data_IF_589258392242
#
_entry.id   IF_589258392242
#
_cell.length_a   1.000
_cell.length_b   1.000
_cell.length_c   1.000
_cell.angle_alpha   90.00
_cell.angle_beta   90.00
_cell.angle_gamma   90.00
#
_symmetry.space_group_name_H-M   'P 1'
#
loop_
_entity.id
_entity.type
_entity.pdbx_description
1 polymer ?
#
# COMPACT_ATOMS: atom_id res chain seq x y z
N UNK A 1 -0.72 31.40 -6.79
CA UNK A 1 -0.28 30.78 -6.02
C UNK A 1 -0.49 30.11 -4.59
N UNK A 2 -0.40 28.92 -4.16
CA UNK A 2 -1.07 28.18 -3.70
C UNK A 2 -0.93 28.44 -1.90
N UNK A 3 -1.26 29.20 -1.34
CA UNK A 3 -1.05 29.34 0.20
C UNK A 3 -0.16 28.70 1.22
N UNK A 4 0.78 28.78 1.53
CA UNK A 4 1.61 27.48 2.20
C UNK A 4 1.25 27.32 3.16
N UNK A 5 0.53 27.92 4.30
CA UNK A 5 -0.64 27.38 5.62
C UNK A 5 -1.42 26.45 5.08
N UNK A 6 -2.17 26.90 3.70
CA UNK A 6 -3.21 25.86 3.11
C UNK A 6 -2.63 24.87 2.62
N UNK A 7 -1.40 24.56 2.50
CA UNK A 7 -0.46 22.67 1.91
C UNK A 7 -0.28 22.12 3.24
N UNK A 8 -0.03 22.82 3.99
CA UNK A 8 0.76 22.73 5.43
C UNK A 8 -0.61 21.61 6.26
N UNK A 9 -1.54 22.50 6.28
CA UNK A 9 -2.97 22.03 7.44
C UNK A 9 -4.03 20.83 6.13
N UNK A 10 -3.47 21.03 5.09
CA UNK A 10 -3.73 19.72 4.73
C UNK A 10 -3.05 18.55 4.63
N UNK A 11 -1.76 18.39 4.87
CA UNK A 11 -0.96 17.62 4.82
C UNK A 11 -0.95 16.86 6.37
N UNK A 12 -1.44 17.94 6.96
CA UNK A 12 -1.72 17.64 8.64
C UNK A 12 -2.93 16.57 8.46
N UNK A 13 -4.16 17.06 7.88
CA UNK A 13 -5.63 16.27 7.87
C UNK A 13 -5.47 14.79 6.88
N UNK A 14 -4.32 14.41 6.21
CA UNK A 14 -3.89 13.58 5.39
C UNK A 14 -3.53 12.73 6.53
N UNK A 15 -1.95 13.19 7.15
CA UNK A 15 -1.76 12.63 8.19
C UNK A 15 -2.64 11.81 9.34
N UNK A 16 -3.24 12.75 9.81
CA UNK A 16 -4.57 11.87 10.99
C UNK A 16 -5.34 11.41 10.29
N UNK A 17 -5.90 11.74 9.22
CA UNK A 17 -7.19 10.88 8.92
C UNK A 17 -6.56 9.25 8.02
N UNK A 18 -5.29 9.36 7.56
CA UNK A 18 -4.47 7.84 7.27
C UNK A 18 -3.98 6.87 8.36
N UNK A 19 -4.11 7.73 9.57
CA UNK A 19 -3.30 7.15 11.06
C UNK A 19 -4.72 6.42 11.58
N UNK A 20 -5.90 6.78 11.26
CA UNK A 20 -7.20 6.24 12.03
C UNK A 20 -7.67 5.12 10.95
N UNK A 21 -8.18 5.46 9.03
CA UNK A 21 -8.68 5.05 8.07
C UNK A 21 -8.12 3.45 8.07
N UNK A 22 -6.48 3.89 7.37
CA UNK A 22 -5.53 2.44 7.18
C UNK A 22 -5.82 1.64 8.46
N UNK A 23 -5.26 1.86 9.25
CA UNK A 23 -5.39 1.23 10.78
C UNK A 23 -6.70 0.42 10.77
N UNK A 24 -7.90 0.81 10.87
CA UNK A 24 -9.04 0.35 10.55
C UNK A 24 -9.36 -0.85 9.62
N UNK A 25 -8.89 -0.16 8.11
CA UNK A 25 -8.97 -0.91 7.29
C UNK A 25 -8.41 -2.19 7.56
N UNK A 26 -7.61 -2.24 7.57
CA UNK A 26 -6.50 -3.23 8.43
C UNK A 26 -6.93 -4.14 9.51
N UNK A 27 -7.64 -3.61 10.05
CA UNK A 27 -8.24 -4.62 11.43
C UNK A 27 -9.42 -5.66 10.68
N UNK A 28 -10.57 -4.63 10.03
CA UNK A 28 -11.71 -5.29 9.49
C UNK A 28 -10.94 -6.24 8.42
N UNK A 29 -9.98 -6.18 7.54
CA UNK A 29 -9.51 -6.87 6.42
C UNK A 29 -9.05 -8.58 7.73
N UNK A 30 -8.44 -8.24 8.29
CA UNK A 30 -7.66 -8.95 9.60
C UNK A 30 -9.41 -9.59 9.61
N UNK A 31 -9.89 -9.31 10.43
CA UNK A 31 -11.14 -10.03 11.10
C UNK A 31 -11.79 -10.85 10.18
N UNK A 32 -11.59 -10.30 8.81
CA UNK A 32 -12.54 -10.85 7.55
C UNK A 32 -11.86 -12.48 7.22
N UNK A 33 -10.55 -12.78 7.33
CA UNK A 33 -9.47 -13.53 7.25
C UNK A 33 -9.35 -14.60 8.97
N UNK A 34 -9.50 -13.72 9.62
CA UNK A 34 -9.36 -14.79 11.15
C UNK A 34 -11.10 -15.58 11.29
N UNK A 35 -12.16 -14.86 10.96
CA UNK A 35 -13.24 -15.19 10.79
C UNK A 35 -13.46 -16.65 9.59
N UNK A 36 -12.40 -16.24 8.14
CA UNK A 36 -12.82 -17.38 7.43
C UNK A 36 -11.85 -18.67 7.80
N UNK A 37 -10.64 -18.38 7.98
CA UNK A 37 -9.79 -19.32 8.76
C UNK A 37 -10.63 -20.39 9.88
N UNK A 38 -11.27 -19.34 10.97
CA UNK A 38 -12.03 -20.50 11.69
C UNK A 38 -13.61 -21.18 11.15
N UNK A 39 -14.01 -20.85 9.74
CA UNK A 39 -15.05 -21.34 8.91
C UNK A 39 -14.43 -22.61 8.24
N UNK A 40 -12.93 -22.33 7.43
CA UNK A 40 -12.57 -23.48 6.68
C UNK A 40 -11.66 -24.46 7.00
N UNK A 41 -10.82 -24.05 7.95
CA UNK A 41 -10.07 -24.37 8.89
C UNK A 41 -8.78 -24.11 8.29
N UNK A 42 -8.47 -23.30 6.71
CA UNK A 42 -7.49 -22.76 6.29
C UNK A 42 -7.28 -21.42 6.03
N UNK A 43 -5.95 -20.78 6.14
CA UNK A 43 -6.35 -19.52 5.93
C UNK A 43 -5.90 -19.59 4.28
N UNK A 44 -6.82 -18.40 3.88
CA UNK A 44 -6.71 -18.15 2.34
C UNK A 44 -5.91 -17.18 1.79
N UNK A 45 -5.16 -18.00 1.45
CA UNK A 45 -3.17 -17.42 0.93
C UNK A 45 -3.62 -15.69 0.04
N UNK A 46 -4.47 -15.77 -0.53
CA UNK A 46 -4.91 -14.48 -1.32
C UNK A 46 -5.50 -13.42 -0.47
N UNK A 47 -6.37 -13.68 0.67
CA UNK A 47 -7.13 -12.78 1.73
C UNK A 47 -5.81 -12.21 2.86
N UNK A 48 -4.96 -13.43 3.03
CA UNK A 48 -3.61 -13.27 4.00
C UNK A 48 -2.58 -12.44 3.07
N UNK A 49 -2.33 -12.08 1.66
CA UNK A 49 -1.69 -11.16 1.10
C UNK A 49 -1.86 -9.99 1.20
N UNK A 50 -3.17 -9.61 1.01
CA UNK A 50 -4.08 -8.71 1.13
C UNK A 50 -3.85 -7.91 2.45
N UNK A 51 -4.10 -9.06 3.76
CA UNK A 51 -3.80 -8.65 4.98
C UNK A 51 -2.41 -8.26 4.96
N UNK A 52 -1.49 -8.73 4.39
CA UNK A 52 -0.31 -8.23 4.47
C UNK A 52 0.19 -6.84 4.32
N UNK A 53 -0.31 -6.73 2.66
CA UNK A 53 -0.34 -5.17 2.55
C UNK A 53 -0.91 -3.96 3.18
N UNK A 54 -2.25 -4.59 3.57
CA UNK A 54 -2.77 -3.40 4.45
C UNK A 54 -1.82 -3.09 5.99
N UNK A 55 -1.68 -4.63 5.98
CA UNK A 55 -0.56 -3.95 7.58
C UNK A 55 0.92 -3.35 7.58
N UNK A 56 1.78 -3.83 6.29
CA UNK A 56 2.56 -3.01 5.90
C UNK A 56 2.21 -1.91 6.13
N UNK A 57 1.09 -1.45 5.09
CA UNK A 57 0.95 0.58 4.60
C UNK A 57 0.71 0.76 6.22
N UNK A 58 -0.37 0.25 7.09
CA UNK A 58 -0.53 0.64 8.34
C UNK A 58 0.69 1.09 9.18
N UNK A 59 1.71 0.27 9.29
CA UNK A 59 2.74 0.78 9.87
C UNK A 59 3.84 1.76 9.41
N UNK A 60 3.62 1.94 8.09
CA UNK A 60 4.01 2.92 7.33
C UNK A 60 3.67 4.39 7.54
N UNK A 61 2.15 4.27 7.34
CA UNK A 61 1.15 5.56 7.85
C UNK A 61 1.18 5.73 8.90
N UNK A 62 1.43 4.73 10.49
CA UNK A 62 1.54 5.51 11.57
C UNK A 62 3.01 5.77 11.99
N UNK A 63 4.41 5.74 11.20
CA UNK A 63 5.06 6.36 11.01
C UNK A 63 5.14 7.52 10.47
N UNK A 64 4.55 7.83 8.99
CA UNK A 64 4.62 8.71 8.63
C UNK A 64 4.14 9.79 9.72
N UNK A 65 2.83 9.71 10.16
CA UNK A 65 2.37 10.66 11.15
C UNK A 65 3.43 10.77 12.35
N UNK A 66 4.15 10.03 13.06
CA UNK A 66 4.44 10.39 13.81
C UNK A 66 5.91 11.23 13.82
N UNK A 67 6.68 11.21 12.37
CA UNK A 67 7.82 11.71 11.84
C UNK A 67 7.04 13.64 11.26
N UNK A 68 5.97 13.26 10.69
CA UNK A 68 5.52 14.50 10.08
C UNK A 68 4.66 15.54 11.14
N UNK A 69 3.92 14.89 11.78
CA UNK A 69 2.90 15.51 12.70
C UNK A 69 3.02 16.58 14.04
N UNK A 70 3.83 15.30 15.35
CA UNK A 70 4.21 15.79 16.48
C UNK A 70 5.09 17.30 16.32
N UNK A 71 4.55 18.26 17.08
CA UNK A 71 5.90 19.37 17.57
C UNK A 71 7.17 18.52 18.21
N UNK A 72 7.02 17.82 19.02
CA UNK A 72 8.57 16.61 19.18
C UNK A 72 8.49 15.67 18.61
N UNK A 73 9.62 15.55 17.92
CA UNK A 73 9.50 14.32 17.10
C UNK A 73 10.43 13.53 17.36
N UNK A 74 10.46 12.06 17.54
CA UNK A 74 11.46 10.88 18.04
C UNK A 74 12.91 10.73 17.02
N UNK A 75 13.81 11.05 17.47
CA UNK A 75 14.80 11.46 16.51
C UNK A 75 15.41 10.70 16.15
N UNK A 76 15.21 9.35 16.97
CA UNK A 76 16.32 7.64 16.62
C UNK A 76 14.78 7.58 14.98
N UNK A 77 13.35 7.94 15.27
CA UNK A 77 12.58 7.62 14.12
C UNK A 77 12.93 8.55 13.46
N UNK A 78 13.04 9.76 13.37
CA UNK A 78 13.32 10.88 12.15
C UNK A 78 14.55 10.29 11.25
N UNK A 79 15.88 9.43 12.07
CA UNK A 79 16.71 9.24 11.57
C UNK A 79 16.71 8.09 10.46
N UNK A 80 15.61 6.94 11.33
CA UNK A 80 15.34 5.99 10.72
C UNK A 80 14.64 6.10 9.19
N UNK A 81 13.71 6.72 9.83
CA UNK A 81 12.52 6.74 8.69
C UNK A 81 13.50 7.68 6.99
N UNK A 82 14.14 8.36 7.41
CA UNK A 82 14.88 9.31 6.57
C UNK A 82 15.95 10.25 6.70
N UNK A 83 17.09 9.49 7.19
CA UNK A 83 18.30 10.37 7.91
C UNK A 83 19.22 9.60 7.38
N UNK A 84 19.29 8.00 7.49
CA UNK A 84 20.30 6.77 7.85
C UNK A 84 21.37 7.13 6.37
N UNK A 85 20.48 6.89 5.36
CA UNK A 85 20.37 6.51 3.84
C UNK A 85 19.39 7.46 3.17
N UNK A 86 20.23 7.73 2.58
CA UNK A 86 19.18 8.57 1.07
C UNK A 86 18.61 7.67 0.54
N UNK A 87 18.98 6.86 -0.10
CA UNK A 87 18.28 5.61 -0.73
C UNK A 87 17.40 4.11 -0.34
N UNK A 88 18.04 3.80 0.71
CA UNK A 88 17.41 2.49 1.52
C UNK A 88 17.02 2.81 2.73
N UNK A 89 16.23 3.86 3.49
CA UNK A 89 15.70 4.01 4.76
C UNK A 89 14.20 3.45 5.02
N UNK A 90 13.65 3.16 6.22
CA UNK A 90 12.38 2.44 6.60
C UNK A 90 11.42 3.27 5.57
N UNK A 91 11.22 4.48 5.64
CA UNK A 91 10.47 4.81 4.31
C UNK A 91 10.17 3.81 3.37
N UNK A 92 10.94 4.04 2.14
CA UNK A 92 11.50 3.02 0.91
C UNK A 92 11.41 1.85 1.32
N UNK A 93 12.03 1.71 2.36
CA UNK A 93 11.62 -0.07 2.85
C UNK A 93 10.64 -0.44 2.70
N UNK A 94 9.60 -0.01 3.55
CA UNK A 94 8.26 -0.19 3.47
C UNK A 94 7.18 0.00 2.17
N UNK A 95 8.02 0.48 1.76
CA UNK A 95 7.20 0.78 0.28
C UNK A 95 7.46 -0.35 -0.80
N UNK A 96 9.09 -0.53 -0.67
CA UNK A 96 9.27 -1.26 -1.61
C UNK A 96 8.68 -3.16 -1.10
N UNK A 97 8.25 -2.93 0.43
CA UNK A 97 7.75 -4.18 0.39
C UNK A 97 6.35 -4.49 0.21
N UNK A 98 6.08 -3.53 0.19
CA UNK A 98 4.47 -2.94 -0.52
C UNK A 98 3.92 -3.37 -1.98
N UNK A 99 4.99 -2.99 -2.62
CA UNK A 99 5.41 -2.82 -3.70
C UNK A 99 5.54 -4.85 -4.46
N UNK A 100 6.32 -5.22 -3.47
CA UNK A 100 6.83 -6.56 -3.88
C UNK A 100 5.73 -7.53 -3.78
N UNK A 101 4.45 -7.52 -2.41
CA UNK A 101 3.25 -7.99 -2.00
C UNK A 101 2.58 -7.55 -3.01
N UNK A 102 2.23 -6.72 -4.07
CA UNK A 102 1.60 -6.76 -4.70
C UNK A 102 1.61 -7.42 -6.11
N UNK A 103 2.90 -7.94 -6.45
CA UNK A 103 3.20 -8.46 -7.33
C UNK A 103 2.94 -10.19 -6.78
N UNK A 104 3.23 -10.60 -5.41
CA UNK A 104 2.68 -11.59 -4.86
C UNK A 104 1.44 -11.81 -4.73
N UNK A 105 0.63 -10.70 -4.54
CA UNK A 105 -0.72 -10.93 -4.94
C UNK A 105 -1.27 -11.28 -6.07
N UNK A 106 -0.71 -10.74 -7.48
CA UNK A 106 -1.17 -11.47 -8.71
C UNK A 106 -0.78 -12.86 -8.75
N UNK A 107 0.45 -13.26 -8.15
CA UNK A 107 1.09 -14.84 -8.18
C UNK A 107 0.13 -15.83 -7.44
N UNK A 108 -0.41 -14.79 -6.65
CA UNK A 108 -1.59 -15.63 -5.66
C UNK A 108 -2.54 -15.90 -6.52
N UNK A 109 -3.46 -14.55 -6.57
CA UNK A 109 -4.50 -14.63 -7.62
C UNK A 109 -4.45 -15.44 -8.98
N UNK A 110 -3.77 -15.62 -9.41
CA UNK A 110 -3.50 -16.44 -10.47
C UNK A 110 -3.08 -18.03 -10.42
N UNK A 111 -2.68 -18.21 -8.95
CA UNK A 111 -2.13 -19.90 -8.74
C UNK A 111 -0.47 -19.79 -9.44
N UNK A 112 0.23 -18.84 -9.87
CA UNK A 112 1.30 -19.12 -10.02
C UNK A 112 2.75 -19.74 -9.34
N UNK A 113 2.47 -20.73 -8.29
CA UNK A 113 2.89 -21.50 -7.01
C UNK A 113 4.38 -20.77 -7.13
N UNK A 114 5.07 -21.14 -8.37
CA UNK A 114 6.67 -21.08 -8.47
C UNK A 114 7.20 -19.63 -7.84
N UNK A 115 6.02 -18.49 -8.25
CA UNK A 115 6.42 -17.13 -8.18
C UNK A 115 5.70 -16.58 -6.81
N UNK A 116 4.80 -17.54 -6.36
CA UNK A 116 4.33 -16.62 -4.62
C UNK A 116 5.59 -15.73 -3.90
N UNK A 117 6.43 -15.66 -3.63
CA UNK A 117 7.43 -15.17 -2.90
C UNK A 117 8.82 -14.98 -3.91
N UNK A 118 8.50 -14.68 -5.19
CA UNK A 118 9.09 -14.37 -6.14
C UNK A 118 9.87 -13.33 -5.83
N UNK A 119 9.33 -12.28 -5.85
CA UNK A 119 9.04 -10.67 -5.80
C UNK A 119 9.80 -10.30 -4.27
N UNK A 120 9.11 -11.04 -3.49
CA UNK A 120 9.80 -10.81 -1.81
C UNK A 120 11.57 -11.25 -2.22
N UNK A 121 11.92 -12.34 -2.57
CA UNK A 121 12.65 -12.69 -2.56
C UNK A 121 14.29 -11.96 -3.52
N UNK A 122 13.65 -11.36 -4.52
CA UNK A 122 14.22 -10.28 -5.70
C UNK A 122 14.34 -9.49 -4.85
N UNK A 123 13.55 -8.62 -3.94
CA UNK A 123 13.26 -7.56 -3.49
C UNK A 123 13.99 -7.68 -1.87
N UNK A 124 14.45 -8.07 -1.44
CA UNK A 124 15.48 -8.81 0.26
C UNK A 124 16.65 -9.18 -0.25
N UNK A 125 16.38 -9.66 -1.44
CA UNK A 125 18.33 -9.59 -2.47
C UNK A 125 18.30 -8.41 -2.87
N UNK A 126 17.93 -7.53 -2.97
CA UNK A 126 18.42 -5.77 -3.61
C UNK A 126 18.96 -5.25 -2.17
N UNK A 127 18.08 -5.26 -1.24
CA UNK A 127 18.14 -5.37 0.41
C UNK A 127 19.42 -5.38 0.83
N UNK A 128 19.68 -6.79 0.84
CA UNK A 128 21.04 -7.37 0.97
C UNK A 128 21.98 -6.41 0.34
N UNK A 129 22.44 -6.24 -1.44
CA UNK A 129 23.15 -6.09 -1.61
C UNK A 129 23.66 -4.77 -1.26
N UNK A 130 22.73 -4.03 -0.96
CA UNK A 130 22.46 -2.62 -0.76
C UNK A 130 23.36 -2.54 0.63
N UNK A 131 23.16 -3.45 1.86
CA UNK A 131 24.02 -3.33 3.07
C UNK A 131 24.93 -3.87 3.09
N UNK A 132 25.76 -4.63 1.95
CA UNK A 132 26.69 -5.34 1.73
C UNK A 132 27.82 -3.92 0.68
N UNK A 133 27.33 -3.38 0.29
CA UNK A 133 27.63 -2.79 -1.39
C UNK A 133 27.55 -1.28 -1.41
N UNK A 134 26.51 -0.42 -0.63
CA UNK A 134 25.99 0.58 -1.07
C UNK A 134 25.32 0.60 -2.31
N UNK A 135 25.36 -0.46 -3.46
CA UNK A 135 24.43 0.06 -4.39
C UNK A 135 22.63 -0.36 -4.50
N UNK A 136 22.37 0.61 -5.05
CA UNK A 136 20.79 1.04 -5.05
C UNK A 136 20.10 1.78 -6.11
N UNK A 137 20.90 1.53 -7.49
CA UNK A 137 20.10 1.93 -8.63
C UNK A 137 19.30 1.60 -9.33
N UNK A 138 18.99 0.31 -8.64
CA UNK A 138 17.86 -0.85 -8.80
C UNK A 138 17.09 -0.59 -7.80
N UNK A 139 16.92 -0.12 -6.96
CA UNK A 139 15.85 0.19 -5.95
C UNK A 139 14.49 0.56 -6.54
N UNK A 140 14.84 2.06 -7.01
CA UNK A 140 13.79 2.81 -7.14
C UNK A 140 12.70 2.45 -8.53
N UNK A 141 13.58 1.55 -9.36
CA UNK A 141 13.46 0.66 -10.45
C UNK A 141 12.56 -0.13 -10.61
N UNK A 142 12.73 -1.39 -9.69
CA UNK A 142 12.26 -2.27 -9.17
C UNK A 142 11.00 -1.51 -8.29
N UNK A 143 10.84 -0.82 -7.76
CA UNK A 143 9.44 -0.31 -6.90
C UNK A 143 8.88 0.43 -8.05
N UNK A 144 9.10 1.12 -8.81
CA UNK A 144 8.03 1.80 -10.10
C UNK A 144 7.61 0.26 -11.04
N UNK A 145 8.96 -0.31 -11.16
CA UNK A 145 7.94 -1.39 -12.41
C UNK A 145 7.12 -2.32 -11.52
N UNK A 146 7.38 -2.82 -10.42
CA UNK A 146 5.95 -3.60 -9.35
C UNK A 146 5.06 -3.22 -9.22
N UNK A 147 5.12 -1.80 -8.94
CA UNK A 147 4.29 -1.08 -7.99
C UNK A 147 3.16 -0.76 -9.73
N UNK A 148 3.74 -0.12 -10.62
CA UNK A 148 3.02 -0.28 -12.01
C UNK A 148 2.38 -1.37 -12.70
N UNK A 149 2.78 -2.52 -12.34
CA UNK A 149 2.97 -4.05 -13.38
C UNK A 149 1.29 -3.94 -11.89
N UNK A 150 1.60 -4.09 -10.87
CA UNK A 150 0.67 -4.74 -9.93
C UNK A 150 -0.62 -3.76 -9.96
N UNK A 151 -0.75 -2.69 -10.15
CA UNK A 151 -1.84 -1.48 -10.91
C UNK A 151 -2.35 -2.51 -12.12
N UNK A 152 -2.12 -2.48 -13.01
CA UNK A 152 -2.40 -3.14 -14.12
C UNK A 152 -2.81 -4.11 -13.91
N UNK A 153 -2.41 -5.37 -13.34
CA UNK A 153 -3.35 -6.62 -13.37
C UNK A 153 -4.24 -6.51 -12.22
N UNK A 154 -3.99 -5.65 -11.26
CA UNK A 154 -5.32 -5.25 -10.58
C UNK A 154 -6.48 -4.93 -11.05
N UNK A 155 -6.56 -3.87 -12.34
CA UNK A 155 -7.50 -3.57 -13.14
C UNK A 155 -8.23 -4.54 -14.16
N UNK A 156 -7.40 -5.54 -14.77
CA UNK A 156 -7.02 -6.27 -15.35
C UNK A 156 -7.91 -7.50 -14.56
N UNK A 157 -7.43 -8.13 -13.62
CA UNK A 157 -8.41 -8.79 -12.83
C UNK A 157 -9.90 -8.23 -12.53
N UNK A 158 -10.01 -7.48 -11.74
CA UNK A 158 -11.03 -6.46 -12.05
C UNK A 158 -12.01 -6.50 -13.21
N UNK A 159 -12.04 -6.73 -14.06
CA UNK A 159 -12.84 -6.53 -15.33
C UNK A 159 -13.24 -8.02 -15.97
N UNK A 160 -11.85 -8.92 -15.68
CA UNK A 160 -12.00 -10.20 -16.18
C UNK A 160 -12.73 -10.46 -15.45
N UNK A 161 -13.29 -10.74 -13.88
CA UNK A 161 -13.84 -11.62 -13.05
C UNK A 161 -15.20 -10.82 -12.70
N UNK A 162 -15.07 -9.59 -13.15
CA UNK A 162 -16.57 -8.83 -12.54
C UNK A 162 -16.02 -8.31 -10.56
N UNK A 163 -14.76 -8.35 -9.85
CA UNK A 163 -14.93 -8.48 -8.87
C UNK A 163 -14.71 -6.88 -8.31
N UNK A 164 -15.56 -6.11 -7.53
CA UNK A 164 -15.43 -5.32 -6.70
C UNK A 164 -14.27 -4.58 -6.04
N UNK A 165 -13.82 -5.71 -5.16
CA UNK A 165 -13.12 -5.45 -4.17
C UNK A 165 -11.43 -5.57 -4.83
N UNK A 166 -11.46 -6.34 -5.92
CA UNK A 166 -10.07 -6.02 -7.12
C UNK A 166 -9.78 -4.59 -7.43
N UNK A 167 -11.09 -4.41 -8.25
CA UNK A 167 -11.27 -2.79 -8.66
C UNK A 167 -10.88 -2.10 -7.48
N UNK A 168 -11.96 -1.88 -6.53
CA UNK A 168 -11.63 -0.83 -5.37
C UNK A 168 -9.98 -0.92 -5.24
N UNK A 169 -9.18 -1.70 -4.87
CA UNK A 169 -7.63 -2.03 -4.50
C UNK A 169 -6.92 -1.60 -5.94
N UNK A 170 -7.32 -1.64 -6.82
CA UNK A 170 -6.81 -1.02 -8.34
C UNK A 170 -6.58 0.54 -7.86
N UNK A 171 -7.89 1.37 -8.32
CA UNK A 171 -8.38 2.69 -7.79
C UNK A 171 -7.33 3.15 -6.82
N UNK A 172 -7.65 2.80 -5.46
CA UNK A 172 -6.61 2.99 -3.78
C UNK A 172 -5.08 2.38 -4.51
N UNK A 173 -4.70 1.76 -5.05
CA UNK A 173 -3.23 1.80 -5.07
C UNK A 173 -2.91 2.67 -6.32
N UNK A 174 -3.64 2.95 -7.48
CA UNK A 174 -3.45 4.06 -8.67
C UNK A 174 -3.34 5.36 -8.41
N UNK A 175 -4.42 5.84 -6.91
CA UNK A 175 -4.12 6.95 -6.38
C UNK A 175 -2.47 7.55 -5.78
N UNK A 176 -2.45 6.48 -4.77
CA UNK A 176 -1.33 6.12 -3.44
C UNK A 176 0.22 6.31 -4.76
N UNK A 177 0.20 4.88 -5.52
CA UNK A 177 0.98 5.38 -6.70
C UNK A 177 1.67 6.34 -7.12
N UNK A 178 0.49 7.13 -7.86
CA UNK A 178 0.32 8.25 -8.59
C UNK A 178 0.41 9.37 -7.63
N UNK A 179 0.41 9.78 -5.90
CA UNK A 179 0.62 10.48 -4.97
C UNK A 179 2.42 10.76 -5.15
N UNK A 180 3.26 9.34 -5.00
CA UNK A 180 4.41 9.11 -5.00
C UNK A 180 5.34 9.17 -6.18
N UNK A 181 4.47 9.02 -7.40
CA UNK A 181 5.50 9.15 -8.63
C UNK A 181 5.30 10.53 -9.71
N UNK A 182 4.64 11.79 -9.15
CA UNK A 182 4.07 13.26 -9.73
C UNK A 182 4.76 13.83 -8.62
N UNK A 183 5.52 13.81 -7.71
CA UNK A 183 6.02 14.63 -6.54
C UNK A 183 5.67 15.73 -6.54
N UNK A 184 4.15 16.72 -7.25
CA UNK A 184 3.73 17.69 -6.53
C UNK A 184 2.93 17.94 -5.51
N UNK A 185 3.71 18.83 -4.51
CA UNK A 185 3.14 18.90 -3.27
C UNK A 185 1.12 18.83 -2.88
N UNK A 186 0.77 19.46 -3.67
CA UNK A 186 -0.68 19.67 -3.71
C UNK A 186 -1.34 18.73 -4.32
N UNK A 187 -1.02 18.34 -5.81
CA UNK A 187 -1.31 16.59 -6.05
C UNK A 187 -1.23 15.87 -4.88
N UNK A 188 -0.12 15.41 -4.41
CA UNK A 188 0.11 14.55 -3.56
C UNK A 188 -1.07 14.95 -2.21
N UNK A 189 -1.31 15.79 -1.88
CA UNK A 189 -1.95 15.84 -0.66
C UNK A 189 -3.26 16.24 -0.85
N UNK A 190 -3.78 16.24 -2.36
CA UNK A 190 -5.18 15.70 -2.60
C UNK A 190 -5.62 14.49 -2.90
N UNK A 191 -4.58 13.44 -3.70
CA UNK A 191 -4.36 12.53 -3.36
C UNK A 191 -4.51 11.50 -2.24
N UNK A 192 -3.90 12.02 -1.22
CA UNK A 192 -4.48 11.40 0.06
C UNK A 192 -5.19 11.12 0.73
N UNK A 193 -6.09 12.46 0.83
CA UNK A 193 -7.26 12.65 0.81
C UNK A 193 -8.55 11.83 -0.13
N UNK A 194 -8.40 11.75 -0.87
CA UNK A 194 -9.35 10.76 -1.73
C UNK A 194 -8.77 9.55 -1.82
N UNK A 195 -7.60 9.27 -1.53
CA UNK A 195 -7.50 7.36 -1.69
C UNK A 195 -8.32 7.09 -0.16
N UNK A 196 -8.32 7.77 0.58
CA UNK A 196 -8.92 7.90 2.11
C UNK A 196 -10.34 8.07 2.21
N UNK A 197 -10.85 8.43 0.94
CA UNK A 197 -12.43 8.18 0.72
C UNK A 197 -12.77 6.65 0.22
N UNK A 198 -11.90 6.36 -0.55
CA UNK A 198 -11.87 5.27 -1.65
C UNK A 198 -11.69 3.99 -0.45
N UNK A 199 -10.95 4.71 0.41
CA UNK A 199 -10.62 3.25 1.29
C UNK A 199 -11.64 2.74 2.36
N UNK A 200 -12.66 4.05 2.61
CA UNK A 200 -13.59 3.83 3.36
C UNK A 200 -14.56 3.24 2.71
N UNK A 201 -15.22 3.28 1.47
CA UNK A 201 -16.06 3.18 0.72
C UNK A 201 -15.70 1.74 0.11
N UNK A 202 -14.15 1.28 0.35
CA UNK A 202 -14.43 -0.29 -0.08
C UNK A 202 -14.53 -0.85 1.30
N UNK A 203 -13.37 -0.62 2.79
CA UNK A 203 -14.19 -1.09 4.10
C UNK A 203 -15.17 -1.30 4.48
N UNK A 204 -15.91 -0.73 3.92
CA UNK A 204 -17.72 -0.17 4.07
C UNK A 204 -18.63 -1.74 3.42
N UNK A 205 -17.67 -1.53 2.23
CA UNK A 205 -18.78 -2.32 0.95
C UNK A 205 -19.48 -1.73 0.33
N UNK A 206 -19.42 -0.98 0.00
CA UNK A 206 -20.46 0.32 -0.50
C UNK A 206 -19.77 0.25 -2.15
N UNK A 207 -18.72 -0.08 -2.23
CA UNK A 207 -18.23 0.14 -3.50
C UNK A 207 -18.64 -1.45 -4.37
N UNK A 208 -19.47 -0.95 -5.10
CA UNK A 208 -20.16 -2.31 -5.79
C UNK A 208 -20.69 -1.67 -7.40
N UNK A 209 -19.33 -1.35 -8.27
CA UNK A 209 -20.25 -0.98 -9.69
C UNK A 209 -20.06 -2.39 -10.46
N UNK A 210 -19.64 -3.70 -10.64
CA UNK A 210 -20.55 -4.39 -10.94
C UNK A 210 -21.67 -5.02 -10.03
N UNK A 211 -22.52 -4.99 -11.38
CA UNK A 211 -24.08 -5.29 -10.59
C UNK A 211 -24.06 -7.08 -10.04
N UNK A 212 -24.34 -7.35 -9.17
CA UNK A 212 -24.18 -8.69 -8.96
C UNK A 212 -25.28 -9.31 -9.87
N UNK A 213 -25.41 -10.15 -10.94
CA UNK A 213 -26.30 -10.97 -11.32
C UNK A 213 -27.18 -11.72 -10.29
N UNK A 214 -28.11 -11.24 -10.32
CA UNK A 214 -29.34 -12.20 -9.03
C UNK A 214 -29.40 -13.45 -10.49
N UNK A 215 -28.81 -14.73 -10.93
CA UNK A 215 -29.43 -15.48 -11.21
C UNK A 215 -30.73 -15.99 -10.68
N UNK A 216 -31.67 -15.55 -11.18
CA UNK A 216 -33.17 -15.98 -11.07
C UNK A 216 -33.72 -17.32 -11.73
#
# INVERSE_FOLDING_TARGET
MVDEAFTTTLAHLGYSMNLFIIPITTLLVGIKLFREKKASGKFNIVRSTIFSIFFTFSILVILEFLVNVPVEKPTILVEWFGGLFESLNLYSFLIGVISSLGITLIAVANRWESFYFTSLFFYGGMVILFLFTGFDDLLMIYVYITGGASIIFLYLTAFRVRDNGALALAIFFTIAFGSVAIDIALVTRISVLVYDVILIIYSTGFFKPFKVEVAS
#
